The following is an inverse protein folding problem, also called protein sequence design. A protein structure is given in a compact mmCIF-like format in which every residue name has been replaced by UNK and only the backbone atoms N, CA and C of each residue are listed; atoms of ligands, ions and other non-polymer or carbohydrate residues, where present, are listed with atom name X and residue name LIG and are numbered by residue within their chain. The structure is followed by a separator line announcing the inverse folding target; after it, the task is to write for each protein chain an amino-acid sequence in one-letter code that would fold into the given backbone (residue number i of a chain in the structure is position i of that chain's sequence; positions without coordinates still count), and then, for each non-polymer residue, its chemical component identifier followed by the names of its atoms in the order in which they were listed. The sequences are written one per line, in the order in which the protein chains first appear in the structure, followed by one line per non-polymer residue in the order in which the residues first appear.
data_IF_524258116269
#
_entry.id   IF_524258116269
#
_cell.length_a   1.000
_cell.length_b   1.000
_cell.length_c   1.000
_cell.angle_alpha   90.00
_cell.angle_beta   90.00
_cell.angle_gamma   90.00
#
_symmetry.space_group_name_H-M   'P 1'
#
loop_
_entity.id
_entity.type
_entity.pdbx_description
1 polymer ?
#
# COMPACT_ATOMS: atom_id res chain seq x y z
N UNK A 1 -35.08 -67.08 11.18
CA UNK A 1 -34.55 -66.04 10.44
C UNK A 1 -35.39 -64.43 10.10
N UNK A 2 -36.20 -64.12 9.81
CA UNK A 2 -36.13 -63.04 9.98
C UNK A 2 -35.80 -61.88 11.40
N UNK A 3 -35.34 -62.65 12.77
CA UNK A 3 -35.39 -61.59 13.87
C UNK A 3 -33.36 -61.43 14.06
N UNK A 4 -33.02 -62.80 13.39
CA UNK A 4 -31.44 -62.50 12.91
C UNK A 4 -31.24 -60.98 11.58
N UNK A 5 -31.79 -61.14 10.76
CA UNK A 5 -31.81 -60.33 9.50
C UNK A 5 -32.13 -58.45 10.00
N UNK A 6 -33.18 -58.55 11.66
CA UNK A 6 -33.40 -56.96 11.85
C UNK A 6 -32.44 -56.84 13.19
N UNK A 7 -31.84 -57.88 13.75
CA UNK A 7 -30.63 -57.63 14.50
C UNK A 7 -29.17 -57.04 13.46
N UNK A 8 -28.73 -57.62 12.63
CA UNK A 8 -28.25 -57.38 11.45
C UNK A 8 -28.04 -55.96 11.15
N UNK A 9 -29.55 -55.32 10.61
CA UNK A 9 -29.35 -54.14 9.77
C UNK A 9 -29.35 -53.47 11.38
N UNK A 10 -30.19 -53.26 12.63
CA UNK A 10 -29.94 -52.48 13.27
C UNK A 10 -28.49 -52.64 13.78
N UNK A 11 -27.46 -53.21 13.92
CA UNK A 11 -26.16 -53.05 14.26
C UNK A 11 -25.09 -52.35 13.31
N UNK A 12 -25.66 -52.85 11.83
CA UNK A 12 -24.65 -51.99 10.67
C UNK A 12 -25.64 -50.67 10.69
N UNK A 13 -26.50 -50.08 11.09
CA UNK A 13 -27.15 -48.74 11.26
C UNK A 13 -26.86 -48.02 12.89
N UNK A 14 -26.21 -48.99 13.68
CA UNK A 14 -25.34 -48.07 14.70
C UNK A 14 -23.79 -47.42 14.25
N UNK A 15 -22.97 -48.68 13.72
CA UNK A 15 -21.94 -48.68 13.61
C UNK A 15 -22.27 -47.68 12.17
N UNK A 16 -22.90 -47.40 11.45
CA UNK A 16 -22.80 -46.14 10.70
C UNK A 16 -23.19 -44.71 11.18
N UNK A 17 -23.93 -44.61 12.71
CA UNK A 17 -23.91 -43.27 12.80
C UNK A 17 -22.59 -43.20 14.07
N UNK A 18 -21.73 -44.10 14.01
CA UNK A 18 -20.14 -44.10 15.25
C UNK A 18 -19.28 -43.15 14.07
N UNK A 19 -19.67 -43.05 12.59
CA UNK A 19 -18.51 -42.22 12.14
C UNK A 19 -18.44 -40.92 11.67
N UNK A 20 -19.19 -40.42 12.51
CA UNK A 20 -20.05 -38.71 12.83
C UNK A 20 -19.62 -38.11 13.67
N UNK A 21 -17.93 -38.58 13.87
CA UNK A 21 -16.99 -37.63 15.10
C UNK A 21 -15.68 -37.61 15.10
N UNK A 22 -15.48 -37.05 13.68
CA UNK A 22 -14.01 -36.73 14.02
C UNK A 22 -14.09 -35.45 12.91
N UNK A 23 -14.96 -34.43 13.17
CA UNK A 23 -14.22 -33.19 12.59
C UNK A 23 -12.96 -32.54 13.24
N UNK A 24 -11.90 -33.28 12.94
CA UNK A 24 -10.65 -32.71 13.25
C UNK A 24 -9.80 -32.65 11.78
N UNK A 25 -10.64 -31.78 11.00
CA UNK A 25 -10.18 -30.98 9.73
C UNK A 25 -10.62 -30.38 9.62
N UNK A 26 -11.58 -29.37 9.84
CA UNK A 26 -12.31 -27.67 9.50
C UNK A 26 -10.89 -27.15 10.82
N UNK A 27 -10.11 -26.51 9.93
CA UNK A 27 -9.78 -25.40 10.28
C UNK A 27 -10.39 -24.63 10.52
N UNK A 28 -10.97 -24.08 12.23
CA UNK A 28 -11.93 -22.52 12.02
C UNK A 28 -11.02 -21.15 11.22
N UNK A 29 -12.01 -20.69 10.44
CA UNK A 29 -11.73 -19.65 9.47
C UNK A 29 -10.56 -19.27 10.60
N UNK A 30 -9.38 -18.25 10.31
CA UNK A 30 -8.61 -17.37 10.58
C UNK A 30 -9.53 -16.11 10.78
N UNK A 31 -9.35 -15.18 11.78
CA UNK A 31 -9.65 -14.33 12.18
C UNK A 31 -9.31 -12.82 11.18
N UNK A 32 -10.24 -11.88 10.72
CA UNK A 32 -9.18 -10.65 10.08
C UNK A 32 -8.17 -10.29 10.83
N UNK A 33 -7.08 -9.22 10.04
CA UNK A 33 -6.07 -8.50 10.72
C UNK A 33 -6.49 -7.70 11.42
N UNK A 34 -5.61 -7.08 12.04
CA UNK A 34 -5.63 -6.21 13.26
C UNK A 34 -4.19 -5.30 13.26
N UNK A 35 -4.62 -3.95 14.18
CA UNK A 35 -3.05 -2.98 13.90
C UNK A 35 -3.28 -1.61 12.98
N UNK A 36 -2.80 -0.68 13.30
CA UNK A 36 -2.27 0.76 13.21
C UNK A 36 -1.94 0.95 11.60
N UNK A 37 -2.57 1.14 10.52
CA UNK A 37 -1.61 1.13 9.27
C UNK A 37 -0.31 1.90 9.61
N UNK A 38 0.53 1.49 8.38
CA UNK A 38 1.73 1.40 8.70
C UNK A 38 2.60 0.69 9.39
N UNK A 39 2.21 0.00 10.52
CA UNK A 39 2.70 -0.58 11.89
C UNK A 39 3.70 -1.64 11.55
N UNK A 40 4.52 -2.41 11.79
CA UNK A 40 4.74 -3.63 11.46
C UNK A 40 5.29 -4.38 13.12
N UNK A 41 4.76 -5.30 13.64
CA UNK A 41 5.08 -5.72 14.76
C UNK A 41 6.42 -6.61 14.67
N UNK A 42 7.79 -6.11 15.38
CA UNK A 42 8.65 -7.27 15.43
C UNK A 42 8.55 -8.25 16.92
N UNK A 43 8.38 -9.46 16.55
CA UNK A 43 8.70 -10.68 18.26
C UNK A 43 9.73 -10.78 18.23
N UNK A 44 11.24 -10.66 18.84
CA UNK A 44 12.29 -10.95 19.23
C UNK A 44 12.69 -10.61 20.77
N UNK A 45 13.69 -10.96 21.44
CA UNK A 45 14.07 -10.83 22.73
C UNK A 45 15.09 -9.41 22.72
N UNK A 46 15.10 -8.62 23.90
CA UNK A 46 14.96 -7.02 23.91
C UNK A 46 16.69 -7.44 23.27
N UNK A 47 17.49 -8.27 23.41
CA UNK A 47 19.34 -7.96 22.97
C UNK A 47 19.09 -8.61 21.47
N UNK A 48 18.54 -9.03 20.91
CA UNK A 48 18.10 -9.01 19.70
C UNK A 48 17.70 -7.81 18.82
N UNK A 49 16.70 -7.05 19.40
CA UNK A 49 16.21 -5.65 19.11
C UNK A 49 17.15 -4.55 19.00
N UNK A 50 18.34 -4.73 20.29
CA UNK A 50 19.17 -4.05 20.08
C UNK A 50 20.19 -4.02 19.93
N UNK A 51 20.42 -5.08 19.04
CA UNK A 51 21.30 -5.62 18.10
C UNK A 51 21.35 -5.33 16.89
N UNK A 52 22.47 -6.06 15.97
CA UNK A 52 22.28 -6.03 14.51
C UNK A 52 21.50 -6.42 13.90
N UNK A 53 20.16 -7.14 14.18
CA UNK A 53 19.08 -7.80 13.39
C UNK A 53 18.08 -6.04 13.70
N UNK A 54 17.86 -5.77 14.89
CA UNK A 54 17.18 -4.65 15.10
C UNK A 54 17.61 -3.47 14.28
N UNK A 55 18.44 -3.60 13.99
CA UNK A 55 19.34 -2.19 13.31
C UNK A 55 19.18 -2.31 11.88
N UNK A 56 19.32 -3.61 11.43
CA UNK A 56 18.86 -3.87 9.62
C UNK A 56 17.29 -3.66 9.62
N UNK A 57 16.43 -4.23 10.41
CA UNK A 57 15.11 -4.36 10.26
C UNK A 57 14.88 -2.56 10.50
N UNK A 58 15.26 -1.80 10.88
CA UNK A 58 14.86 -0.46 10.98
C UNK A 58 15.69 0.47 9.72
N UNK A 59 17.10 0.05 9.16
CA UNK A 59 17.43 0.21 8.72
C UNK A 59 16.97 0.25 7.11
N UNK A 60 16.23 -1.09 7.30
CA UNK A 60 15.13 -1.44 5.62
C UNK A 60 13.87 -0.83 5.83
N UNK A 61 13.31 -0.70 7.30
CA UNK A 61 11.87 -0.68 7.11
C UNK A 61 11.86 0.91 7.78
N UNK A 62 12.39 1.55 8.52
CA UNK A 62 11.86 3.13 8.60
C UNK A 62 13.32 3.89 7.47
N UNK A 63 12.99 3.54 7.06
CA UNK A 63 13.56 4.59 5.50
C UNK A 63 12.61 6.13 5.85
N UNK A 64 13.13 6.75 5.13
CA UNK A 64 12.15 8.47 4.85
C UNK A 64 11.05 7.60 3.68
N UNK A 65 10.07 7.49 4.24
CA UNK A 65 8.76 7.68 2.66
C UNK A 65 9.58 8.23 1.65
N UNK A 66 9.48 7.76 0.53
CA UNK A 66 9.82 8.34 -0.76
C UNK A 66 9.44 10.07 -1.07
N UNK A 67 9.75 10.71 -1.85
CA UNK A 67 9.96 12.05 -1.76
C UNK A 67 9.33 13.21 -0.60
N UNK A 68 9.07 12.74 0.64
CA UNK A 68 8.27 13.46 1.57
C UNK A 68 10.00 14.85 1.88
N UNK A 69 9.44 15.64 2.31
CA UNK A 69 10.69 16.46 2.98
C UNK A 69 11.13 15.97 4.35
N UNK A 70 12.69 16.19 4.46
CA UNK A 70 13.47 15.40 5.46
C UNK A 70 14.14 16.68 6.27
N UNK A 71 13.61 17.32 6.13
CA UNK A 71 14.18 18.59 6.56
C UNK A 71 14.44 18.98 8.07
N UNK A 72 14.17 17.99 8.71
CA UNK A 72 14.60 17.64 10.45
C UNK A 72 14.21 15.85 10.23
N UNK A 73 15.94 15.35 10.20
CA UNK A 73 16.09 13.78 10.50
C UNK A 73 15.19 13.92 11.67
N UNK A 74 15.26 14.20 12.79
CA UNK A 74 14.11 14.46 14.14
C UNK A 74 12.61 13.68 13.81
N UNK A 75 12.25 14.46 12.79
CA UNK A 75 10.77 14.59 13.01
C UNK A 75 10.61 14.07 10.99
N UNK A 76 10.93 12.97 10.72
CA UNK A 76 10.96 12.22 9.16
C UNK A 76 10.05 11.31 9.06
N UNK A 77 8.95 11.33 8.64
CA UNK A 77 8.26 10.23 8.20
C UNK A 77 8.63 8.97 7.51
N UNK A 78 8.66 7.84 8.73
CA UNK A 78 9.36 6.28 8.05
C UNK A 78 8.55 5.07 7.21
N UNK A 79 8.98 4.58 5.96
CA UNK A 79 8.16 4.00 5.77
C UNK A 79 7.30 3.00 6.32
N UNK A 80 7.46 2.64 7.55
CA UNK A 80 6.78 1.67 8.48
C UNK A 80 7.03 2.21 10.23
N UNK A 81 6.08 2.38 10.84
CA UNK A 81 6.24 2.06 12.29
C UNK A 81 6.67 0.74 12.94
N UNK A 82 7.64 0.38 13.44
CA UNK A 82 7.98 -0.48 14.29
C UNK A 82 7.89 -0.74 15.95
N UNK A 83 6.86 -1.56 15.99
CA UNK A 83 6.94 -2.03 17.46
C UNK A 83 7.31 -3.56 17.59
N UNK A 84 8.22 -3.41 19.05
CA UNK A 84 8.35 -4.78 19.11
C UNK A 84 8.01 -5.07 20.61
N UNK A 85 7.64 -6.98 20.76
CA UNK A 85 7.10 -7.19 21.36
C UNK A 85 8.56 -8.61 21.74
N UNK A 86 8.54 -8.92 23.19
CA UNK A 86 9.00 -10.01 23.83
C UNK A 86 8.11 -11.62 23.05
N UNK A 87 8.52 -12.56 22.54
CA UNK A 87 8.30 -13.85 22.47
C UNK A 87 6.32 -14.30 23.44
N UNK A 88 7.65 -14.21 24.49
CA UNK A 88 6.08 -14.25 25.50
C UNK A 88 4.95 -12.78 25.50
N UNK A 89 4.99 -12.26 25.12
CA UNK A 89 3.89 -11.28 24.78
C UNK A 89 3.95 -11.30 23.74
N UNK A 90 3.59 -12.34 22.59
CA UNK A 90 3.32 -12.72 21.29
C UNK A 90 2.16 -13.60 21.67
N UNK A 91 0.95 -13.00 22.11
CA UNK A 91 -0.55 -13.99 22.42
C UNK A 91 -1.14 -13.71 21.64
N UNK A 92 -2.49 -14.36 21.97
CA UNK A 92 -4.10 -14.28 21.25
C UNK A 92 -4.26 -12.49 20.40
N UNK A 93 -3.82 -11.72 20.86
CA UNK A 93 -4.25 -10.30 20.57
C UNK A 93 -3.10 -9.62 19.71
N UNK A 94 -1.75 -10.66 19.91
CA UNK A 94 -0.80 -9.75 18.58
C UNK A 94 -0.38 -10.53 17.65
N UNK A 95 -1.19 -11.92 17.94
CA UNK A 95 -1.13 -12.70 16.78
C UNK A 95 -1.52 -12.74 15.39
N UNK A 96 -3.10 -11.83 15.63
CA UNK A 96 -3.46 -11.14 14.11
C UNK A 96 -3.15 -9.90 13.43
N UNK A 97 -1.80 -9.16 14.42
CA UNK A 97 -1.46 -7.88 13.87
C UNK A 97 -0.82 -8.06 12.23
N UNK A 98 -1.13 -7.43 11.58
CA UNK A 98 -1.37 -7.22 10.05
C UNK A 98 0.12 -7.57 8.98
N UNK A 99 0.86 -6.56 10.12
CA UNK A 99 2.45 -6.99 9.47
C UNK A 99 2.88 -7.86 10.77
N UNK A 100 3.61 -9.26 10.54
CA UNK A 100 4.38 -9.78 11.55
C UNK A 100 5.64 -9.97 11.34
N UNK A 101 7.15 -9.76 11.84
CA UNK A 101 8.23 -10.15 11.47
C UNK A 101 8.73 -10.86 13.26
N UNK A 102 8.90 -12.39 12.98
CA UNK A 102 8.83 -13.17 13.73
C UNK A 102 10.86 -13.58 13.67
N UNK A 103 10.99 -13.19 14.99
CA UNK A 103 12.67 -13.34 14.65
C UNK A 103 13.23 -14.86 15.80
N UNK A 104 13.78 -15.41 15.38
CA UNK A 104 14.56 -16.64 16.00
C UNK A 104 15.69 -17.01 16.14
N UNK A 105 16.65 -16.48 17.22
CA UNK A 105 18.53 -16.58 17.27
C UNK A 105 18.24 -18.00 17.95
N UNK A 106 18.37 -19.02 17.94
CA UNK A 106 19.26 -20.16 19.18
C UNK A 106 20.40 -20.89 18.37
N UNK A 107 21.09 -21.62 18.76
CA UNK A 107 22.03 -22.75 18.42
C UNK A 107 21.37 -23.99 17.96
N UNK A 108 20.43 -24.55 17.14
CA UNK A 108 19.68 -25.84 17.19
C UNK A 108 20.02 -26.17 15.33
N UNK A 109 18.93 -27.13 15.19
CA UNK A 109 19.34 -28.10 14.07
C UNK A 109 18.56 -27.31 12.85
N UNK A 110 17.34 -26.36 13.06
CA UNK A 110 16.66 -25.72 12.10
C UNK A 110 17.04 -24.16 11.76
N UNK A 111 18.21 -24.08 12.49
CA UNK A 111 18.96 -22.39 12.62
C UNK A 111 20.41 -22.78 12.34
N UNK A 112 20.90 -23.46 11.90
CA UNK A 112 22.18 -23.70 11.26
C UNK A 112 22.57 -23.18 9.97
N UNK A 113 21.56 -22.89 8.82
CA UNK A 113 21.47 -21.95 7.93
C UNK A 113 20.28 -20.92 8.13
N UNK A 114 21.22 -19.67 8.10
CA UNK A 114 20.05 -18.43 7.85
C UNK A 114 19.23 -18.52 7.05
N UNK A 115 17.95 -18.02 7.50
CA UNK A 115 16.55 -18.35 6.53
C UNK A 115 15.60 -16.83 7.10
N UNK A 116 15.43 -16.23 6.18
CA UNK A 116 14.26 -15.19 6.33
C UNK A 116 12.96 -15.27 5.10
N UNK A 117 11.76 -15.85 5.54
CA UNK A 117 10.95 -16.74 4.72
C UNK A 117 9.61 -15.62 4.96
N UNK A 118 9.33 -14.95 3.68
CA UNK A 118 7.61 -14.81 3.73
C UNK A 118 6.79 -15.76 4.05
N UNK A 119 5.45 -15.22 4.46
CA UNK A 119 4.05 -16.76 4.66
C UNK A 119 3.02 -15.51 4.36
N UNK A 120 2.02 -15.95 3.68
CA UNK A 120 0.80 -15.48 3.49
C UNK A 120 -0.09 -15.84 4.72
N UNK A 121 -0.77 -15.21 5.62
CA UNK A 121 -1.98 -16.02 6.58
C UNK A 121 -1.26 -16.81 7.51
N UNK A 122 -0.32 -16.39 8.41
CA UNK A 122 -0.13 -17.46 9.72
C UNK A 122 -1.46 -17.53 10.67
N UNK A 123 -1.38 -16.30 11.09
CA UNK A 123 -2.39 -16.09 12.57
C UNK A 123 -3.67 -15.40 12.14
N UNK A 124 -3.96 -14.80 10.99
CA UNK A 124 -5.41 -13.74 10.33
C UNK A 124 -4.92 -13.82 9.32
N UNK A 125 -6.06 -13.98 8.34
CA UNK A 125 -6.49 -13.41 7.00
C UNK A 125 -5.78 -12.22 6.18
N UNK A 126 -5.16 -12.43 5.31
CA UNK A 126 -4.52 -11.35 4.77
C UNK A 126 -3.29 -10.66 5.58
N UNK A 127 -2.94 -11.52 6.87
CA UNK A 127 -1.78 -11.07 7.34
C UNK A 127 -0.30 -11.41 6.37
N UNK A 128 0.49 -10.78 6.72
CA UNK A 128 2.02 -10.77 6.33
C UNK A 128 3.08 -10.86 7.74
N UNK A 129 3.60 -12.51 7.28
CA UNK A 129 3.98 -13.32 8.37
C UNK A 129 5.56 -12.97 7.88
N UNK A 130 6.41 -12.91 8.17
CA UNK A 130 7.58 -13.30 7.93
C UNK A 130 8.78 -13.69 9.00
N UNK A 131 9.09 -14.96 8.83
CA UNK A 131 10.47 -15.54 9.85
C UNK A 131 11.46 -15.67 9.95
N UNK A 132 12.19 -15.12 10.38
CA UNK A 132 14.19 -14.99 10.62
C UNK A 132 14.35 -15.56 10.93
N UNK A 133 15.36 -16.70 10.88
CA UNK A 133 16.21 -17.88 11.85
C UNK A 133 17.52 -17.65 11.33
N UNK A 134 18.34 -17.57 12.51
CA UNK A 134 19.85 -18.18 12.78
C UNK A 134 20.20 -18.49 13.55
N UNK A 135 21.47 -19.09 13.66
CA UNK A 135 22.02 -19.04 14.91
C UNK A 135 23.09 -18.24 15.32
N UNK A 136 23.05 -16.73 14.95
CA UNK A 136 23.54 -15.74 15.14
C UNK A 136 22.77 -14.45 14.73
N UNK A 137 23.10 -13.47 15.62
CA UNK A 137 22.49 -12.55 15.31
C UNK A 137 22.88 -11.72 14.01
N UNK A 138 24.57 -12.22 14.06
CA UNK A 138 25.12 -11.19 12.44
C UNK A 138 24.50 -11.89 11.30
N UNK A 139 24.09 -13.45 11.59
CA UNK A 139 24.62 -13.95 10.17
C UNK A 139 22.56 -13.77 9.73
N UNK A 140 21.97 -13.68 10.79
CA UNK A 140 20.62 -13.14 10.12
C UNK A 140 20.50 -11.65 9.72
N UNK A 141 21.33 -10.46 10.25
CA UNK A 141 21.44 -9.06 9.91
C UNK A 141 21.90 -9.61 8.39
N UNK A 142 22.82 -10.04 7.75
CA UNK A 142 23.10 -9.99 6.48
C UNK A 142 21.92 -10.85 5.79
N UNK A 143 21.28 -11.74 5.93
CA UNK A 143 20.09 -12.38 5.19
C UNK A 143 18.93 -11.49 5.10
N UNK A 144 18.76 -10.09 6.52
CA UNK A 144 17.88 -9.17 6.43
C UNK A 144 18.18 -7.84 5.42
N UNK A 145 19.27 -8.00 5.58
CA UNK A 145 20.13 -6.81 4.44
C UNK A 145 19.36 -7.06 3.19
N UNK A 146 20.26 -8.45 2.54
CA UNK A 146 20.08 -9.16 1.36
C UNK A 146 18.82 -8.94 0.74
N UNK A 147 17.54 -9.05 1.99
CA UNK A 147 16.60 -9.10 1.46
C UNK A 147 15.11 -7.74 1.75
N UNK A 148 16.37 -6.72 2.30
CA UNK A 148 15.64 -5.17 2.40
C UNK A 148 14.90 -5.05 2.00
N UNK A 149 15.25 -4.80 0.74
CA UNK A 149 14.06 -4.00 -0.52
C UNK A 149 12.96 -5.04 -0.46
N UNK A 150 12.83 -6.18 -0.78
CA UNK A 150 12.03 -7.27 -1.21
C UNK A 150 10.95 -7.38 -0.04
N UNK A 151 11.40 -6.75 1.27
CA UNK A 151 10.91 -6.89 2.61
C UNK A 151 9.71 -5.42 2.27
N UNK A 152 10.18 -4.37 2.52
CA UNK A 152 9.73 -3.36 1.79
C UNK A 152 8.86 -3.25 0.86
N UNK A 153 8.88 -3.95 -0.15
CA UNK A 153 8.24 -3.38 -1.05
C UNK A 153 7.23 -4.32 -0.71
N UNK A 154 7.16 -5.65 -0.37
CA UNK A 154 6.01 -7.09 -0.03
C UNK A 154 5.30 -6.18 1.18
N UNK A 155 5.85 -5.49 2.19
CA UNK A 155 4.53 -5.03 3.33
C UNK A 155 4.20 -3.72 2.08
N UNK A 156 5.27 -3.01 1.89
CA UNK A 156 4.19 -1.33 0.98
C UNK A 156 2.88 -1.70 -0.01
N UNK A 157 3.20 -3.03 -0.64
CA UNK A 157 2.25 -3.11 -1.57
C UNK A 157 1.13 -4.05 -1.46
N UNK A 158 0.96 -4.50 0.22
CA UNK A 158 0.02 -4.72 1.15
C UNK A 158 -0.31 -3.93 1.85
N UNK A 159 0.19 -2.99 2.38
CA UNK A 159 -0.82 -1.80 2.74
C UNK A 159 -1.73 -1.06 2.27
N UNK A 160 -0.85 -0.87 0.55
CA UNK A 160 -1.30 0.06 -0.62
C UNK A 160 -2.91 -1.13 -0.97
N UNK A 161 -3.01 -2.16 -1.34
CA UNK A 161 -3.69 -2.94 -1.66
C UNK A 161 -4.66 -3.03 -0.36
N UNK A 162 -4.13 -3.11 0.82
CA UNK A 162 -5.69 -3.18 2.02
C UNK A 162 -6.24 -1.33 2.03
N UNK A 163 -5.45 -0.62 1.82
CA UNK A 163 -6.10 0.92 1.76
C UNK A 163 -6.97 1.06 0.02
N UNK A 164 -6.60 0.28 -0.84
CA UNK A 164 -7.28 0.57 -1.75
C UNK A 164 -9.23 -0.75 -1.85
N UNK A 165 -8.94 -1.46 -1.00
CA UNK A 165 -9.72 -2.86 -0.72
C UNK A 165 -10.88 -1.75 0.11
N UNK A 166 -10.37 -1.11 1.11
CA UNK A 166 -11.30 -0.23 2.06
C UNK A 166 -12.07 0.80 0.90
N UNK A 167 -10.94 1.62 0.46
CA UNK A 167 -11.44 2.42 -0.80
C UNK A 167 -13.13 1.96 -1.52
N UNK A 168 -12.87 0.84 -2.20
CA UNK A 168 -13.90 -0.40 -2.16
C UNK A 168 -15.04 -0.29 -1.84
N UNK A 169 -14.78 -0.50 -0.58
CA UNK A 169 -16.39 -0.63 -0.27
C UNK A 169 -17.29 0.98 0.23
N UNK A 170 -17.07 1.51 -0.04
CA UNK A 170 -17.39 3.11 0.02
C UNK A 170 -17.24 3.97 -1.37
N UNK A 171 -17.63 3.72 -2.28
CA UNK A 171 -17.03 4.65 -3.58
C UNK A 171 -18.25 5.55 -4.08
N UNK A 172 -18.00 6.46 -4.77
CA UNK A 172 -18.84 7.45 -5.32
C UNK A 172 -18.94 6.72 -6.87
N UNK A 173 -20.09 5.90 -6.73
CA UNK A 173 -20.73 5.24 -8.59
C UNK A 173 -21.02 6.32 -9.06
N UNK A 174 -21.47 6.92 -8.82
CA UNK A 174 -22.07 8.51 -10.12
C UNK A 174 -20.33 8.80 -10.87
N UNK A 175 -19.89 9.62 -9.82
CA UNK A 175 -18.46 9.59 -10.66
C UNK A 175 -17.81 8.97 -11.27
N UNK A 176 -17.61 7.50 -10.72
CA UNK A 176 -16.55 6.54 -11.26
C UNK A 176 -17.30 6.86 -12.66
N UNK A 177 -18.74 6.54 -13.15
CA UNK A 177 -19.39 6.31 -14.20
C UNK A 177 -19.60 7.64 -14.94
N UNK A 178 -18.89 8.84 -14.30
CA UNK A 178 -19.16 10.05 -15.33
C UNK A 178 -17.78 9.99 -15.91
N UNK A 179 -16.36 9.91 -14.70
CA UNK A 179 -15.34 9.37 -15.07
C UNK A 179 -14.75 8.62 -16.16
N UNK A 180 -15.55 7.26 -16.35
CA UNK A 180 -15.59 6.60 -17.57
C UNK A 180 -15.99 6.84 -18.75
N UNK A 181 -16.91 7.49 -18.79
CA UNK A 181 -17.92 8.48 -19.65
C UNK A 181 -17.06 9.65 -20.81
N UNK A 182 -16.05 9.95 -19.80
CA UNK A 182 -15.65 10.98 -20.02
C UNK A 182 -14.18 10.84 -20.46
N UNK A 183 -13.31 10.00 -19.88
CA UNK A 183 -12.32 9.47 -19.97
C UNK A 183 -11.75 8.35 -20.45
N UNK A 184 -12.72 7.56 -20.51
CA UNK A 184 -12.70 5.99 -20.54
C UNK A 184 -11.38 5.15 -19.67
N UNK A 185 -11.37 5.83 -18.72
CA UNK A 185 -10.55 5.25 -17.38
C UNK A 185 -11.93 4.76 -16.14
N UNK A 186 -11.80 3.40 -15.99
CA UNK A 186 -12.05 3.23 -14.84
C UNK A 186 -11.11 2.89 -13.64
N UNK A 187 -11.70 3.38 -12.70
CA UNK A 187 -11.11 3.68 -11.07
C UNK A 187 -12.66 3.72 -10.19
N UNK A 188 -11.43 3.18 -9.02
CA UNK A 188 -12.85 3.66 -8.00
C UNK A 188 -11.93 4.76 -7.01
N UNK A 189 -13.53 5.10 -6.91
CA UNK A 189 -13.63 6.80 -6.31
C UNK A 189 -14.22 6.81 -4.97
N UNK A 190 -13.25 7.21 -3.98
CA UNK A 190 -13.78 7.10 -2.97
C UNK A 190 -15.08 7.83 -2.22
N UNK A 191 -15.96 8.17 -1.68
CA UNK A 191 -16.93 9.24 -1.14
C UNK A 191 -16.43 10.47 -0.57
N UNK A 192 -17.19 11.04 -1.18
CA UNK A 192 -16.53 12.78 -1.38
C UNK A 192 -15.41 13.98 -1.64
N UNK A 193 -15.61 12.34 -2.65
CA UNK A 193 -15.07 13.24 -3.59
C UNK A 193 -15.25 14.28 -5.04
N UNK A 194 -15.41 15.01 -5.69
CA UNK A 194 -16.21 15.91 -6.32
C UNK A 194 -15.70 16.59 -7.71
N UNK A 195 -15.71 16.48 -8.71
CA UNK A 195 -15.25 16.98 -10.15
C UNK A 195 -15.03 18.52 -10.10
N UNK A 196 -13.79 18.72 -9.98
CA UNK A 196 -13.58 20.56 -10.56
C UNK A 196 -13.50 20.43 -12.04
N UNK A 197 -12.88 19.73 -12.71
CA UNK A 197 -13.14 19.60 -13.81
C UNK A 197 -13.24 18.35 -14.60
N UNK A 198 -14.00 18.04 -15.15
CA UNK A 198 -14.40 16.84 -15.76
C UNK A 198 -14.43 17.06 -17.83
N UNK A 199 -13.22 16.62 -18.16
CA UNK A 199 -13.19 17.17 -19.71
C UNK A 199 -11.97 15.79 -20.18
N UNK A 200 -11.94 15.51 -21.31
CA UNK A 200 -11.79 14.10 -22.05
C UNK A 200 -9.80 14.19 -22.02
N UNK A 201 -9.44 15.55 -22.01
CA UNK A 201 -8.14 16.05 -21.90
C UNK A 201 -7.34 16.28 -20.40
N UNK A 202 -8.54 16.75 -19.93
CA UNK A 202 -7.75 16.65 -18.59
C UNK A 202 -9.20 16.63 -17.59
N UNK A 203 -8.92 15.94 -16.60
CA UNK A 203 -9.68 15.69 -15.01
C UNK A 203 -9.06 15.97 -13.96
N UNK A 204 -10.01 16.66 -13.13
CA UNK A 204 -9.33 16.92 -11.72
C UNK A 204 -10.70 16.74 -11.42
N UNK A 205 -10.33 15.96 -10.11
CA UNK A 205 -11.24 15.38 -8.74
C UNK A 205 -10.89 16.34 -7.61
N UNK A 206 -11.34 16.63 -6.22
CA UNK A 206 -10.75 17.22 -5.25
C UNK A 206 -11.59 16.09 -4.02
N UNK A 207 -10.88 15.91 -3.17
CA UNK A 207 -11.40 15.25 -1.58
C UNK A 207 -10.82 16.50 -1.06
N UNK A 208 -11.70 17.25 0.11
CA UNK A 208 -12.08 18.03 1.27
C UNK A 208 -12.15 17.76 2.43
N UNK A 209 -11.37 17.11 3.24
CA UNK A 209 -11.56 16.64 4.75
C UNK A 209 -10.90 17.45 5.31
N UNK A 210 -11.83 17.88 6.52
CA UNK A 210 -11.72 18.99 7.78
C UNK A 210 -11.15 17.49 8.89
N UNK A 211 -9.79 17.66 9.41
CA UNK A 211 -9.64 17.18 10.63
C UNK A 211 -8.68 17.92 11.74
N UNK A 212 -8.75 17.39 12.98
CA UNK A 212 -9.04 18.22 14.38
C UNK A 212 -7.31 17.85 14.47
N UNK A 213 -6.28 18.64 14.95
CA UNK A 213 -5.27 18.78 15.65
C UNK A 213 -5.37 19.97 16.78
N UNK A 214 -5.16 19.32 17.70
CA UNK A 214 -5.42 19.92 19.43
C UNK A 214 -6.70 20.63 19.24
N UNK A 215 -6.70 21.77 19.21
CA UNK A 215 -7.94 22.31 19.57
C UNK A 215 -8.91 23.10 18.14
N UNK A 216 -7.57 22.99 17.17
CA UNK A 216 -8.07 23.46 15.99
C UNK A 216 -8.45 22.58 14.40
N UNK A 217 -9.25 23.25 13.84
CA UNK A 217 -9.33 22.48 12.47
C UNK A 217 -8.49 22.69 11.47
N UNK A 218 -8.17 21.79 10.85
CA UNK A 218 -7.00 21.77 9.95
C UNK A 218 -7.45 21.17 8.37
N UNK A 219 -7.30 21.73 7.36
CA UNK A 219 -7.63 20.90 5.90
C UNK A 219 -6.67 20.24 5.14
N UNK A 220 -7.43 19.13 5.07
CA UNK A 220 -6.83 18.27 4.09
C UNK A 220 -7.15 17.85 2.97
N UNK A 221 -6.43 18.02 1.53
CA UNK A 221 -7.02 18.41 0.32
C UNK A 221 -6.40 16.93 -0.43
N UNK A 222 -7.35 15.96 -0.73
CA UNK A 222 -6.38 15.25 -1.57
C UNK A 222 -7.20 15.53 -3.21
N UNK A 223 -6.99 15.38 -4.08
CA UNK A 223 -6.61 15.72 -5.73
C UNK A 223 -6.10 14.20 -6.54
N UNK A 224 -6.83 14.29 -7.52
CA UNK A 224 -6.77 13.17 -8.60
C UNK A 224 -6.96 13.59 -9.90
N UNK A 225 -5.61 13.85 -10.75
CA UNK A 225 -6.19 14.20 -12.28
C UNK A 225 -6.06 12.89 -13.19
N UNK A 226 -6.58 12.69 -14.16
CA UNK A 226 -6.07 11.79 -15.26
C UNK A 226 -6.38 13.14 -16.49
N UNK A 227 -5.22 12.72 -17.23
CA UNK A 227 -5.04 13.45 -18.50
C UNK A 227 -4.24 12.21 -19.51
N UNK A 228 -4.47 12.99 -20.90
CA UNK A 228 -4.19 11.97 -21.55
C UNK A 228 -3.29 12.57 -23.10
N UNK A 229 -2.34 11.85 -23.85
CA UNK A 229 -1.74 12.73 -24.67
C UNK A 229 -1.49 11.06 -25.69
N UNK A 230 -1.02 11.83 -27.59
CA UNK A 230 -1.19 10.91 -27.85
C UNK A 230 0.57 10.36 -28.02
N UNK A 231 0.82 9.04 -27.82
CA UNK A 231 1.92 7.92 -28.03
C UNK A 231 2.61 8.54 -29.40
N UNK A 232 3.66 9.00 -29.22
CA UNK A 232 3.99 9.10 -30.81
C UNK A 232 5.60 8.75 -29.93
N UNK A 233 6.22 7.96 -28.79
CA UNK A 233 7.74 6.87 -28.93
C UNK A 233 7.92 6.95 -27.27
N UNK A 234 8.55 5.99 -27.47
CA UNK A 234 8.94 5.25 -26.12
C UNK A 234 9.49 6.50 -25.08
N UNK A 235 10.26 7.34 -25.59
CA UNK A 235 10.86 8.58 -24.64
C UNK A 235 9.72 8.92 -23.77
N UNK A 236 8.58 9.14 -24.86
CA UNK A 236 7.62 9.86 -23.49
C UNK A 236 7.77 9.16 -22.28
N UNK A 237 7.89 8.13 -22.11
CA UNK A 237 8.24 6.88 -20.72
C UNK A 237 9.16 7.80 -19.99
N UNK A 238 10.11 8.37 -20.39
CA UNK A 238 11.10 8.54 -19.16
C UNK A 238 10.96 9.62 -18.79
N UNK A 239 11.60 9.59 -17.33
CA UNK A 239 11.08 10.57 -16.07
C UNK A 239 10.86 11.78 -16.42
N UNK A 240 12.14 12.67 -17.59
CA UNK A 240 11.99 13.96 -18.00
C UNK A 240 10.54 14.05 -18.71
N UNK A 241 9.93 13.58 -19.27
CA UNK A 241 8.95 13.82 -20.28
C UNK A 241 7.71 13.60 -19.30
N UNK A 242 7.15 13.14 -18.45
CA UNK A 242 6.48 12.03 -17.62
C UNK A 242 6.05 13.92 -16.95
N UNK A 243 7.34 14.16 -16.16
CA UNK A 243 7.27 15.25 -15.30
C UNK A 243 7.19 16.66 -15.83
N UNK A 244 7.72 16.84 -17.24
CA UNK A 244 7.38 18.10 -18.35
C UNK A 244 6.03 18.23 -18.45
N UNK A 245 5.37 16.97 -18.99
CA UNK A 245 4.06 16.76 -19.56
C UNK A 245 2.95 17.03 -18.47
N UNK A 246 3.53 16.77 -17.41
CA UNK A 246 2.45 17.12 -15.89
C UNK A 246 2.82 18.55 -15.38
N UNK A 247 4.08 19.50 -15.19
CA UNK A 247 3.82 20.69 -15.34
C UNK A 247 3.36 21.24 -16.42
N UNK A 248 3.13 21.17 -18.18
CA UNK A 248 2.33 22.02 -18.76
C UNK A 248 1.27 21.31 -18.67
N UNK A 249 0.53 20.45 -18.02
CA UNK A 249 -1.06 20.35 -17.97
C UNK A 249 -1.22 21.03 -16.87
N UNK A 250 -0.71 20.77 -15.64
CA UNK A 250 -1.11 21.55 -14.41
C UNK A 250 -0.80 23.26 -14.06
N UNK A 251 0.22 23.44 -15.03
CA UNK A 251 0.14 25.13 -15.04
C UNK A 251 -0.69 25.67 -15.62
N UNK A 252 -1.48 25.50 -16.51
CA UNK A 252 -2.55 26.30 -17.47
C UNK A 252 -4.18 25.37 -16.44
N UNK A 253 -4.17 24.79 -15.89
CA UNK A 253 -5.48 23.77 -15.19
C UNK A 253 -5.69 24.19 -13.90
N UNK A 254 -4.39 24.12 -13.06
CA UNK A 254 -4.81 23.99 -11.52
C UNK A 254 -4.16 24.99 -10.86
N UNK A 255 -4.90 26.07 -10.98
CA UNK A 255 -4.12 27.44 -10.08
C UNK A 255 -4.60 27.83 -8.67
N UNK A 256 -4.09 28.70 -8.18
CA UNK A 256 -4.29 28.33 -6.72
C UNK A 256 -4.82 29.42 -5.98
N UNK A 257 -5.30 30.07 -4.87
CA UNK A 257 -6.11 31.14 -4.44
C UNK A 257 -5.23 32.10 -4.67
N UNK A 258 -3.56 32.50 -4.86
CA UNK A 258 -3.01 33.45 -5.05
C UNK A 258 -3.28 33.50 -6.42
N UNK A 259 -3.60 34.94 -6.92
CA UNK A 259 -3.54 35.46 -8.20
C UNK A 259 -2.32 34.91 -9.13
N UNK A 260 -2.49 34.23 -10.57
CA UNK A 260 -1.51 33.68 -11.22
C UNK A 260 -0.80 32.81 -10.72
N UNK A 261 -1.05 32.39 -9.70
CA UNK A 261 -0.48 31.10 -8.78
C UNK A 261 -1.04 29.84 -9.73
N UNK A 262 -0.03 28.74 -10.20
CA UNK A 262 -0.14 27.53 -10.41
C UNK A 262 0.42 25.97 -10.14
N UNK A 263 -0.02 25.12 -10.03
CA UNK A 263 0.51 23.75 -9.85
C UNK A 263 1.72 23.30 -10.53
N UNK A 264 3.06 23.57 -9.91
CA UNK A 264 4.50 22.25 -10.81
C UNK A 264 4.78 21.27 -9.91
N UNK A 265 5.78 21.15 -10.39
CA UNK A 265 6.85 20.29 -10.08
C UNK A 265 8.20 20.52 -9.22
N UNK A 266 8.14 20.07 -7.37
CA UNK A 266 9.53 21.10 -7.28
C UNK A 266 10.40 20.29 -7.18
N UNK A 267 11.68 20.42 -8.64
CA UNK A 267 12.31 19.86 -9.17
C UNK A 267 13.38 19.48 -8.08
N UNK A 268 13.94 20.71 -7.40
CA UNK A 268 14.93 20.43 -6.12
C UNK A 268 14.72 19.01 -5.45
N UNK A 269 13.80 18.41 -5.43
CA UNK A 269 13.43 17.28 -4.65
C UNK A 269 13.77 16.17 -5.83
N UNK A 270 14.59 14.90 -5.95
CA UNK A 270 14.42 13.90 -6.82
C UNK A 270 12.79 13.39 -6.74
N UNK A 271 12.51 12.40 -7.87
CA UNK A 271 11.09 12.38 -8.08
C UNK A 271 12.08 10.28 -7.85
N UNK A 272 11.44 9.65 -7.83
CA UNK A 272 11.11 8.75 -7.76
C UNK A 272 10.57 7.54 -9.04
N UNK A 273 10.93 6.32 -9.85
CA UNK A 273 10.42 6.19 -11.12
C UNK A 273 11.16 4.93 -11.14
N UNK A 274 9.48 4.48 -11.77
CA UNK A 274 9.91 2.68 -11.92
C UNK A 274 8.79 2.12 -13.19
N UNK A 275 9.69 1.42 -14.47
CA UNK A 275 8.48 1.18 -15.13
C UNK A 275 8.27 -0.23 -15.02
N UNK A 276 6.92 -0.43 -14.53
CA UNK A 276 6.11 -1.52 -14.13
C UNK A 276 5.39 -2.12 -15.30
N UNK A 277 4.50 -3.24 -14.87
CA UNK A 277 3.29 -3.84 -15.51
C UNK A 277 1.95 -3.47 -14.91
N UNK A 278 1.34 -2.74 -15.29
CA UNK A 278 -0.34 -2.27 -14.68
C UNK A 278 -1.07 -2.94 -15.66
N UNK A 279 -1.77 -3.90 -14.86
CA UNK A 279 -2.77 -4.77 -15.62
C UNK A 279 -2.87 -5.12 -17.38
N UNK A 280 -1.56 -5.18 -17.24
CA UNK A 280 -1.10 -6.04 -18.59
C UNK A 280 -0.26 -4.67 -19.74
N UNK A 281 -0.79 -3.51 -19.22
CA UNK A 281 0.15 -2.41 -19.86
C UNK A 281 0.84 -2.25 -19.34
N UNK A 282 2.36 -1.46 -20.15
CA UNK A 282 3.00 -0.71 -19.81
C UNK A 282 2.97 0.19 -19.16
N UNK A 283 3.25 0.34 -18.39
CA UNK A 283 3.18 1.22 -16.98
C UNK A 283 4.30 1.97 -16.55
N UNK A 284 4.70 3.56 -16.17
CA UNK A 284 5.98 4.03 -15.05
C UNK A 284 4.91 4.49 -14.02
N UNK A 285 5.34 4.20 -12.41
CA UNK A 285 5.19 5.30 -11.87
C UNK A 285 6.37 6.38 -11.20
N UNK A 286 6.12 7.13 -11.44
CA UNK A 286 6.25 8.44 -10.70
C UNK A 286 6.06 9.05 -9.06
N UNK A 287 6.89 9.46 -8.05
CA UNK A 287 5.99 9.67 -6.79
C UNK A 287 7.17 10.99 -6.89
N UNK A 288 6.15 12.02 -6.49
CA UNK A 288 6.99 13.50 -6.87
C UNK A 288 6.94 14.26 -5.10
N UNK A 289 6.82 15.72 -5.32
CA UNK A 289 6.49 16.34 -4.59
C UNK A 289 5.80 17.27 -5.87
N UNK A 290 4.70 18.20 -5.50
CA UNK A 290 4.24 19.21 -6.24
C UNK A 290 4.45 20.59 -5.55
N UNK A 291 4.07 21.94 -6.06
CA UNK A 291 4.78 23.33 -4.76
C UNK A 291 3.45 23.62 -5.90
N UNK A 292 3.13 24.49 -5.44
CA UNK A 292 2.53 25.98 -6.53
C UNK A 292 3.65 27.08 -6.51
N UNK A 293 3.51 28.08 -7.78
CA UNK A 293 4.17 28.93 -7.86
C UNK A 293 4.04 30.14 -7.76
N UNK A 294 4.36 30.56 -6.88
CA UNK A 294 3.85 32.05 -5.97
C UNK A 294 3.05 31.80 -5.60
N UNK A 295 2.73 31.09 -4.41
CA UNK A 295 2.30 30.40 -3.49
C UNK A 295 3.05 29.47 -2.59
N UNK A 296 2.53 29.44 -1.40
CA UNK A 296 3.46 28.36 -0.33
C UNK A 296 2.36 27.18 -0.18
N UNK A 297 1.85 26.61 -1.17
CA UNK A 297 0.76 25.08 -1.02
C UNK A 297 1.95 24.11 -1.60
N UNK A 298 1.84 22.82 -1.32
CA UNK A 298 2.78 22.23 -2.05
C UNK A 298 2.40 20.48 -1.07
N UNK A 299 2.94 19.37 -1.28
CA UNK A 299 2.95 18.23 -1.19
C UNK A 299 3.32 17.23 -1.28
N UNK A 300 3.35 15.87 -1.32
CA UNK A 300 3.80 14.70 -2.11
C UNK A 300 2.68 14.33 -3.55
N UNK A 301 3.11 13.55 -4.30
CA UNK A 301 1.99 13.18 -5.47
C UNK A 301 2.58 11.72 -5.86
N UNK A 302 1.97 10.73 -6.69
CA UNK A 302 2.14 9.71 -7.09
C UNK A 302 1.46 9.74 -8.41
N UNK A 303 2.02 9.36 -9.31
CA UNK A 303 1.44 9.11 -10.86
C UNK A 303 2.02 7.88 -11.37
N UNK A 304 0.64 7.34 -12.08
CA UNK A 304 0.96 6.13 -13.26
C UNK A 304 0.53 6.52 -14.51
N UNK A 305 1.30 6.44 -15.36
CA UNK A 305 1.35 6.71 -16.64
C UNK A 305 1.18 5.37 -17.26
N UNK A 306 0.22 5.18 -18.14
CA UNK A 306 0.14 3.93 -18.93
C UNK A 306 0.12 4.29 -20.31
N UNK A 307 0.51 3.29 -21.10
CA UNK A 307 0.13 3.17 -22.69
C UNK A 307 -1.51 2.40 -22.78
N UNK A 308 -2.62 3.03 -23.73
CA UNK A 308 -3.73 2.42 -23.65
C UNK A 308 -3.05 2.08 -25.18
N UNK A 309 -3.24 0.78 -25.66
CA UNK A 309 -3.48 0.39 -26.81
C UNK A 309 -4.29 0.63 -27.93
N UNK A 310 -5.32 0.67 -27.33
CA UNK A 310 -6.69 1.00 -28.03
C UNK A 310 -7.10 2.39 -29.28
N UNK A 311 -6.40 3.55 -28.26
CA UNK A 311 -6.29 4.73 -28.51
C UNK A 311 -5.11 5.16 -29.01
N UNK A 312 -3.71 4.28 -28.94
CA UNK A 312 -2.62 4.85 -29.05
C UNK A 312 -2.14 6.02 -27.84
N UNK A 313 -2.66 6.25 -26.82
CA UNK A 313 -2.37 6.97 -26.06
C UNK A 313 -1.23 6.69 -24.56
N UNK A 314 -0.97 7.74 -24.11
CA UNK A 314 -0.50 7.65 -22.85
C UNK A 314 -1.72 8.39 -21.83
N UNK A 315 -2.02 7.31 -20.95
CA UNK A 315 -3.46 7.90 -20.18
C UNK A 315 -2.48 7.68 -18.28
N UNK A 316 -2.22 9.24 -18.20
CA UNK A 316 -1.64 9.38 -17.06
C UNK A 316 -3.04 9.51 -15.72
N UNK A 317 -3.24 8.81 -14.72
CA UNK A 317 -3.73 8.73 -13.70
C UNK A 317 -2.97 9.12 -12.49
N UNK A 318 -3.09 10.28 -11.61
CA UNK A 318 -2.03 10.54 -10.96
C UNK A 318 -3.14 11.30 -9.42
N UNK A 319 -2.45 11.35 -8.38
CA UNK A 319 -2.98 12.04 -7.12
C UNK A 319 -2.41 12.50 -6.39
N UNK A 320 -2.32 13.38 -5.39
CA UNK A 320 -1.52 14.65 -4.64
C UNK A 320 -2.71 14.76 -3.43
N UNK A 321 -1.69 14.98 -2.29
CA UNK A 321 -1.75 15.58 -1.30
C UNK A 321 -1.34 16.71 -0.59
N UNK A 322 -2.22 17.70 -0.04
CA UNK A 322 -2.03 18.58 0.61
C UNK A 322 -2.11 18.34 2.12
N UNK A 323 -1.44 18.47 3.07
CA UNK A 323 -1.63 18.03 4.85
C UNK A 323 -0.33 18.62 5.60
N UNK A 324 -0.69 19.99 5.42
CA UNK A 324 0.80 20.68 6.31
C UNK A 324 0.71 20.34 7.75
N UNK A 325 -0.37 19.86 8.25
CA UNK A 325 -0.38 19.64 9.70
C UNK A 325 -0.69 18.32 9.79
N UNK A 326 -0.31 17.63 8.89
CA UNK A 326 -0.64 15.97 9.35
C UNK A 326 0.67 14.92 8.64
N UNK A 327 0.72 14.36 9.49
CA UNK A 327 1.48 12.94 8.26
C UNK A 327 1.14 12.68 7.19
N UNK A 328 1.93 12.61 5.71
CA UNK A 328 1.22 12.22 4.77
C UNK A 328 1.30 10.96 4.07
N UNK A 329 1.98 10.08 4.82
CA UNK A 329 2.67 8.26 4.16
C UNK A 329 1.15 7.68 4.05
N UNK A 330 0.52 8.21 4.90
CA UNK A 330 -1.18 7.42 5.17
C UNK A 330 -2.18 7.51 4.25
N UNK A 331 -1.78 9.20 3.71
CA UNK A 331 -2.80 9.65 2.37
C UNK A 331 -1.96 9.23 1.29
N UNK A 332 -0.75 9.00 0.85
CA UNK A 332 -0.26 9.19 -0.03
C UNK A 332 -0.48 7.36 -0.75
N UNK A 333 -0.26 6.36 0.93
CA UNK A 333 -1.06 4.75 0.71
C UNK A 333 -1.78 5.18 0.05
N UNK A 334 -3.49 5.57 0.52
CA UNK A 334 -4.67 5.84 0.00
C UNK A 334 -4.53 6.25 -1.43
N UNK A 335 -3.72 7.29 -1.74
CA UNK A 335 -3.87 8.01 -2.98
C UNK A 335 -3.32 6.90 -4.44
N UNK A 336 -1.99 6.18 -3.58
CA UNK A 336 -1.51 5.04 -4.45
C UNK A 336 -2.48 3.95 -4.87
N UNK A 337 -3.18 3.40 -3.75
CA UNK A 337 -4.44 1.94 -4.08
C UNK A 337 -5.21 2.95 -4.67
N UNK A 338 -5.95 4.52 -4.69
CA UNK A 338 -6.68 4.63 -5.69
C UNK A 338 -6.26 4.44 -6.66
N UNK A 339 -5.16 5.16 -7.10
CA UNK A 339 -4.41 5.27 -8.73
C UNK A 339 -4.16 3.90 -9.49
N UNK A 340 -3.94 3.07 -8.47
CA UNK A 340 -3.24 1.96 -8.84
C UNK A 340 -4.53 0.48 -9.12
N UNK A 341 -6.20 1.38 -8.69
CA UNK A 341 -7.24 0.47 -9.11
C UNK A 341 -7.80 1.06 -10.44
N UNK A 342 -7.12 2.50 -11.02
CA UNK A 342 -7.39 2.53 -12.63
C UNK A 342 -7.26 1.67 -13.42
N UNK A 343 -7.21 1.84 -15.01
CA UNK A 343 -7.52 1.08 -16.11
C UNK A 343 -7.98 1.68 -16.79
N UNK A 344 -7.74 1.14 -18.36
CA UNK A 344 -8.14 2.08 -19.57
C UNK A 344 -9.58 1.17 -20.31
N UNK A 345 -10.23 1.16 -20.53
CA UNK A 345 -11.48 0.31 -21.18
C UNK A 345 -11.49 1.08 -22.26
N UNK A 346 -10.59 1.36 -23.63
CA UNK A 346 -11.43 1.59 -24.56
C UNK A 346 -10.82 0.08 -25.64
#
# INVERSE_FOLDING_TARGET
MKNCIFNSIALLLLALLSSCWSQDGARSPLPGVVGPRGEVLVVCADEVWAGEVGDSLRSALQRPYSVLPQMHMKNYEPMFDLVQKPLDEFNKFWKPHRNVILIDIADRKDTQEPSFNFYKGRYAMGQTFIEGKARTQHELALKISERSLEMESYIHKKEVGRSAGITRLSTDEAVERDILEMTGVSMAVPKGCFAIVLDSAFTWLDRQQTRLKGSNNHDVQQGIFIHSEPYIGPEQFSLTQILDRRDEVTRERVNGPTEGSFMSVERRMPSTYEEITHKGAIAAEVKGLWKMEKDFMGGPFYSLTMYDEATESLVTVEGYTYAPYFDKREYMREIEGIVKTAQTFK
#
